data_IF_572255378849
#
_entry.id   IF_572255378849
#
_cell.length_a   1.000
_cell.length_b   1.000
_cell.length_c   1.000
_cell.angle_alpha   90.00
_cell.angle_beta   90.00
_cell.angle_gamma   90.00
#
_symmetry.space_group_name_H-M   'P 1'
#
loop_
_entity.id
_entity.type
_entity.pdbx_description
1 polymer ?
#
# COMPACT_ATOMS: atom_id res chain seq x y z
N UNK A 1 -5.90 -5.83 8.66
CA UNK A 1 -7.15 -6.75 8.50
C UNK A 1 -7.63 -7.41 9.98
N UNK A 2 -6.74 -7.63 10.86
CA UNK A 2 -7.58 -8.31 11.90
C UNK A 2 -8.04 -7.14 12.44
N UNK A 3 -7.44 -6.07 13.26
CA UNK A 3 -7.94 -5.36 13.76
C UNK A 3 -9.25 -4.59 13.06
N UNK A 4 -9.03 -3.87 12.29
CA UNK A 4 -9.69 -3.21 11.00
C UNK A 4 -9.21 -1.58 11.74
N UNK A 5 -8.45 -1.36 12.48
CA UNK A 5 -7.99 0.01 13.32
C UNK A 5 -6.71 0.30 12.53
N UNK A 6 -6.29 1.52 12.24
CA UNK A 6 -5.42 2.60 11.98
C UNK A 6 -4.76 3.48 12.34
N UNK A 7 -3.80 3.73 12.87
CA UNK A 7 -3.28 4.98 13.68
C UNK A 7 -2.94 5.82 12.13
N UNK A 8 -3.90 6.58 11.98
CA UNK A 8 -3.60 7.91 10.96
C UNK A 8 -2.69 8.62 11.05
N UNK A 9 -2.02 9.06 12.87
CA UNK A 9 -0.88 9.86 12.89
C UNK A 9 0.17 9.59 12.02
N UNK A 10 0.89 10.15 11.28
CA UNK A 10 2.29 10.34 10.55
C UNK A 10 3.32 10.73 11.62
N UNK A 11 3.41 11.15 12.79
CA UNK A 11 4.36 11.29 13.98
C UNK A 11 4.84 9.84 14.79
N UNK A 12 6.39 9.78 14.18
CA UNK A 12 7.34 8.98 14.96
C UNK A 12 7.41 8.92 15.86
N UNK A 13 7.28 10.32 16.23
CA UNK A 13 7.87 10.36 18.36
C UNK A 13 6.73 9.63 18.86
N UNK A 14 5.49 8.45 18.42
CA UNK A 14 4.29 7.93 19.15
C UNK A 14 5.00 6.44 19.14
N UNK A 15 6.18 6.32 18.52
CA UNK A 15 6.62 5.64 18.62
C UNK A 15 8.37 5.44 19.43
N UNK A 16 8.53 4.34 20.53
CA UNK A 16 9.92 4.91 20.92
C UNK A 16 10.61 3.59 20.94
N UNK A 17 11.66 3.34 20.76
CA UNK A 17 12.43 2.32 20.50
C UNK A 17 13.12 1.91 22.04
N UNK A 18 13.06 0.80 22.74
CA UNK A 18 13.67 0.28 23.57
C UNK A 18 14.73 -0.44 23.34
N UNK A 19 16.10 -0.05 23.23
CA UNK A 19 17.37 -0.68 23.08
C UNK A 19 17.58 -1.85 24.28
N UNK A 20 16.88 -1.61 25.29
CA UNK A 20 17.23 -2.91 26.47
C UNK A 20 16.30 -3.71 26.23
N UNK A 21 15.18 -3.99 25.93
CA UNK A 21 14.20 -4.61 25.20
C UNK A 21 13.77 -5.76 24.39
N UNK A 22 14.32 -4.46 23.23
CA UNK A 22 14.61 -4.82 21.97
C UNK A 22 12.60 -4.71 21.38
N UNK A 23 12.32 -3.74 22.24
CA UNK A 23 10.62 -3.92 21.95
C UNK A 23 10.23 -1.92 21.69
N UNK A 24 9.26 -2.17 20.23
CA UNK A 24 9.17 -0.56 20.42
C UNK A 24 7.57 -0.50 20.88
N UNK A 25 7.54 0.51 22.04
CA UNK A 25 7.05 1.37 22.70
C UNK A 25 5.90 2.08 21.98
N UNK A 26 4.62 1.73 21.74
CA UNK A 26 3.65 3.01 21.29
C UNK A 26 2.85 3.82 22.37
N UNK A 27 3.67 4.74 22.07
CA UNK A 27 3.24 6.10 23.29
C UNK A 27 1.57 6.68 23.17
N UNK A 28 0.91 6.94 21.67
CA UNK A 28 -0.30 7.37 21.51
C UNK A 28 -0.91 6.75 20.61
N UNK A 29 -2.60 6.38 20.90
CA UNK A 29 -3.30 5.95 19.82
C UNK A 29 -4.02 6.78 19.59
N UNK A 30 -4.30 8.08 20.24
CA UNK A 30 -5.62 9.40 19.70
C UNK A 30 -6.42 9.51 18.53
N UNK A 31 -5.42 9.11 17.73
CA UNK A 31 -5.46 9.41 16.12
C UNK A 31 -6.23 7.79 15.45
N UNK A 32 -6.19 6.97 16.13
CA UNK A 32 -6.79 5.82 15.35
C UNK A 32 -7.78 5.76 14.78
N UNK A 33 -8.25 5.40 13.88
CA UNK A 33 -9.38 5.40 12.88
C UNK A 33 -10.02 4.16 12.59
N UNK A 34 -11.42 3.40 12.57
CA UNK A 34 -11.34 2.27 12.21
C UNK A 34 -11.40 2.36 11.01
N UNK A 35 -11.31 1.15 10.03
CA UNK A 35 -11.25 1.02 8.29
C UNK A 35 -12.25 0.12 8.56
N UNK A 36 -13.23 0.31 7.55
CA UNK A 36 -14.26 -0.43 7.03
C UNK A 36 -14.02 -2.17 6.65
N UNK A 37 -14.73 -2.96 6.87
CA UNK A 37 -14.42 -4.22 6.59
C UNK A 37 -14.55 -4.43 5.43
N UNK A 38 -15.39 -3.78 4.59
CA UNK A 38 -15.41 -3.59 3.20
C UNK A 38 -14.12 -3.35 2.56
N UNK A 39 -14.00 -2.18 2.72
CA UNK A 39 -12.19 -1.43 2.48
C UNK A 39 -11.44 -2.37 2.67
N UNK A 40 -11.31 -3.18 3.87
CA UNK A 40 -10.07 -4.05 4.39
C UNK A 40 -9.77 -5.10 3.44
N UNK A 41 -11.50 -5.77 3.00
CA UNK A 41 -11.68 -6.71 1.79
C UNK A 41 -11.05 -6.82 0.43
N UNK A 42 -11.60 -5.24 0.28
CA UNK A 42 -11.33 -4.82 -1.05
C UNK A 42 -9.78 -4.34 -1.57
N UNK A 43 -9.10 -4.30 -0.29
CA UNK A 43 -7.33 -4.15 0.06
C UNK A 43 -7.28 -5.28 -0.38
N UNK A 44 -7.47 -6.42 0.30
CA UNK A 44 -6.99 -7.82 0.68
C UNK A 44 -7.13 -8.45 -1.01
N UNK A 45 -8.30 -8.13 -1.72
CA UNK A 45 -8.54 -9.03 -3.19
C UNK A 45 -7.72 -7.92 -4.27
N UNK A 46 -7.28 -6.79 -4.22
CA UNK A 46 -6.71 -5.82 -4.37
C UNK A 46 -5.29 -6.48 -4.49
N UNK A 47 -4.26 -6.82 -3.42
CA UNK A 47 -3.12 -7.24 -2.95
C UNK A 47 -2.72 -8.53 -3.41
N UNK A 48 -4.16 -9.47 -3.40
CA UNK A 48 -4.00 -10.72 -3.34
C UNK A 48 -4.13 -11.21 -5.09
N UNK A 49 -4.90 -9.79 -5.58
CA UNK A 49 -4.82 -10.19 -7.35
C UNK A 49 -3.54 -9.73 -7.89
N UNK A 50 -2.78 -8.47 -7.50
CA UNK A 50 -1.57 -8.34 -7.60
C UNK A 50 -0.58 -8.99 -8.01
N UNK A 51 -0.51 -9.80 -6.77
CA UNK A 51 0.63 -10.89 -6.24
C UNK A 51 0.72 -12.18 -7.53
N UNK A 52 -0.88 -12.21 -7.66
CA UNK A 52 -1.30 -13.36 -8.59
C UNK A 52 -0.64 -13.11 -10.06
N UNK A 53 -0.82 -11.96 -10.55
CA UNK A 53 -0.90 -11.55 -11.54
C UNK A 53 -2.27 -11.31 -12.31
N UNK A 54 -3.71 -11.83 -11.35
CA UNK A 54 -4.44 -11.41 -12.22
C UNK A 54 -5.13 -9.72 -12.37
N UNK A 55 -4.70 -9.75 -13.31
CA UNK A 55 -4.97 -8.01 -13.92
C UNK A 55 -6.10 -7.49 -13.66
N UNK A 56 -7.13 -8.36 -14.23
CA UNK A 56 -9.22 -8.57 -14.55
C UNK A 56 -9.20 -8.01 -12.69
N UNK A 57 -8.67 -8.62 -11.79
CA UNK A 57 -9.53 -8.42 -10.83
C UNK A 57 -8.97 -7.45 -9.61
N UNK A 58 -7.27 -7.30 -10.32
CA UNK A 58 -6.89 -6.24 -9.54
C UNK A 58 -7.39 -4.71 -9.99
N UNK A 59 -7.70 -4.24 -11.61
CA UNK A 59 -8.17 -3.30 -11.94
C UNK A 59 -9.80 -3.58 -11.46
N UNK A 60 -10.49 -4.32 -11.46
CA UNK A 60 -11.79 -3.84 -10.36
C UNK A 60 -11.65 -4.02 -9.29
N UNK A 61 -10.86 -4.45 -8.15
CA UNK A 61 -10.66 -4.11 -6.87
C UNK A 61 -10.01 -2.31 -6.65
N UNK A 62 -9.19 -2.36 -7.97
CA UNK A 62 -8.70 -0.87 -7.96
C UNK A 62 -10.11 0.36 -8.21
N UNK A 63 -10.87 0.03 -9.38
CA UNK A 63 -11.93 0.46 -9.38
C UNK A 63 -12.75 1.33 -7.98
N UNK A 64 -13.20 -0.15 -6.97
CA UNK A 64 -13.69 -0.08 -5.79
C UNK A 64 -13.35 0.79 -4.96
N UNK A 65 -11.69 0.51 -5.13
CA UNK A 65 -10.91 1.43 -4.11
C UNK A 65 -10.48 3.31 -4.48
N UNK A 66 -11.08 3.33 -5.65
CA UNK A 66 -11.30 4.51 -6.34
C UNK A 66 -9.73 4.59 -6.77
N UNK A 67 -8.92 4.04 -7.10
CA UNK A 67 -7.31 4.24 -7.75
C UNK A 67 -7.70 4.29 -9.17
N UNK A 68 -8.31 3.40 -9.99
CA UNK A 68 -9.05 4.03 -10.92
C UNK A 68 -10.26 4.14 -10.95
N UNK A 69 -10.92 5.39 -12.14
CA UNK A 69 -11.82 5.88 -12.13
C UNK A 69 -12.36 5.62 -14.10
N UNK A 70 -13.80 5.19 -14.44
CA UNK A 70 -14.07 5.43 -15.92
C UNK A 70 -14.36 6.76 -16.52
N UNK A 71 -13.77 7.84 -15.59
CA UNK A 71 -13.46 9.12 -16.30
C UNK A 71 -12.25 9.61 -16.68
N UNK A 72 -11.43 8.70 -15.79
CA UNK A 72 -9.96 8.56 -16.57
C UNK A 72 -10.08 8.18 -17.61
N UNK A 73 -9.33 9.03 -18.50
CA UNK A 73 -8.51 8.76 -20.15
C UNK A 73 -7.81 7.24 -20.06
N UNK A 74 -7.68 6.43 -21.26
CA UNK A 74 -7.42 5.49 -21.56
C UNK A 74 -5.73 5.45 -20.95
N UNK A 75 -5.03 6.17 -21.60
CA UNK A 75 -3.95 6.64 -21.45
C UNK A 75 -3.45 6.50 -19.72
N UNK A 76 -4.36 7.02 -18.79
CA UNK A 76 -4.31 7.46 -17.42
C UNK A 76 -4.26 5.61 -16.57
N UNK A 77 -5.32 4.90 -17.14
CA UNK A 77 -5.65 3.91 -16.51
C UNK A 77 -4.16 2.67 -17.38
N UNK A 78 -4.14 2.81 -18.36
CA UNK A 78 -2.85 1.79 -18.77
C UNK A 78 -1.50 2.50 -18.23
N UNK A 79 -1.04 3.55 -17.66
CA UNK A 79 -0.15 3.88 -16.68
C UNK A 79 -0.37 3.14 -15.60
N UNK A 80 -1.71 3.52 -14.71
CA UNK A 80 -2.24 3.00 -13.55
C UNK A 80 -1.57 1.27 -13.83
N UNK A 81 -1.89 0.54 -14.48
CA UNK A 81 -1.54 -1.00 -14.97
C UNK A 81 -0.11 -1.17 -14.84
N UNK A 82 0.13 -0.59 -15.62
CA UNK A 82 1.59 -0.85 -16.13
C UNK A 82 3.01 -0.17 -14.51
N UNK A 83 2.23 0.64 -13.94
CA UNK A 83 3.23 0.99 -12.78
C UNK A 83 2.77 -0.32 -11.23
N UNK A 84 1.16 -0.60 -11.72
CA UNK A 84 1.06 -1.57 -10.70
C UNK A 84 1.36 -3.41 -10.73
N UNK A 85 1.97 -3.42 -12.43
CA UNK A 85 2.91 -4.85 -12.41
C UNK A 85 4.20 -4.50 -12.39
N UNK A 86 4.72 -3.45 -12.18
CA UNK A 86 6.12 -3.17 -11.88
C UNK A 86 5.87 -3.07 -10.27
N UNK A 87 5.17 -2.66 -9.59
CA UNK A 87 5.13 -2.86 -8.36
C UNK A 87 4.78 -4.03 -7.73
N UNK A 88 3.97 -4.96 -8.06
CA UNK A 88 3.39 -6.19 -7.28
C UNK A 88 4.73 -7.69 -7.92
N UNK A 89 5.05 -6.85 -9.63
CA UNK A 89 6.48 -8.00 -9.94
C UNK A 89 7.69 -8.08 -8.81
N UNK A 90 7.82 -6.59 -8.42
CA UNK A 90 8.97 -6.23 -7.30
C UNK A 90 8.96 -6.85 -5.76
N UNK A 91 7.24 -6.52 -5.27
CA UNK A 91 7.15 -7.49 -4.21
C UNK A 91 6.29 -8.95 -3.96
N UNK A 92 6.44 -9.44 -5.08
CA UNK A 92 6.28 -11.09 -5.28
C UNK A 92 7.79 -11.83 -5.57
N UNK A 93 8.84 -11.09 -5.58
CA UNK A 93 10.08 -11.45 -5.31
C UNK A 93 10.40 -12.52 -3.97
N UNK A 94 11.31 -13.13 -3.96
CA UNK A 94 11.45 -14.44 -2.83
C UNK A 94 12.92 -13.78 -2.20
N UNK A 95 12.95 -12.25 -1.81
CA UNK A 95 13.96 -11.39 -1.07
C UNK A 95 13.53 -10.27 0.01
N UNK A 96 14.66 -10.31 0.38
CA UNK A 96 14.73 -8.77 1.10
C UNK A 96 14.72 -7.27 0.25
N UNK A 97 13.04 -6.84 0.78
CA UNK A 97 13.22 -5.58 -0.02
C UNK A 97 14.18 -4.88 1.05
N UNK A 98 14.93 -3.78 -0.07
CA UNK A 98 16.03 -2.85 0.56
C UNK A 98 15.08 -1.77 0.71
N UNK A 99 14.26 -0.81 1.33
CA UNK A 99 13.99 0.37 1.65
C UNK A 99 15.14 0.99 0.80
N UNK A 100 16.43 1.71 1.28
CA UNK A 100 17.07 2.26 1.21
C UNK A 100 17.80 2.36 0.01
N UNK A 101 17.73 1.11 -0.91
CA UNK A 101 18.12 1.00 -2.37
C UNK A 101 17.07 0.85 -3.38
N UNK A 102 15.82 0.74 -2.96
CA UNK A 102 15.30 -0.02 -3.89
C UNK A 102 14.49 1.72 -5.06
N UNK A 103 15.33 2.12 -6.02
CA UNK A 103 14.78 2.70 -6.94
C UNK A 103 13.80 2.65 -7.51
N UNK A 104 13.40 1.15 -8.04
CA UNK A 104 12.21 1.19 -8.63
C UNK A 104 10.91 1.65 -7.97
N UNK A 105 10.94 1.49 -6.28
CA UNK A 105 10.00 1.49 -5.55
C UNK A 105 9.77 3.47 -5.70
N UNK A 106 10.92 4.25 -5.34
CA UNK A 106 11.21 5.49 -5.27
C UNK A 106 10.65 6.05 -6.89
N UNK A 107 10.85 5.85 -8.12
CA UNK A 107 9.73 5.97 -9.21
C UNK A 107 8.88 5.61 -9.30
N UNK A 108 8.02 5.08 -8.95
CA UNK A 108 6.76 4.29 -8.72
C UNK A 108 5.82 5.51 -7.62
N UNK A 109 6.55 5.33 -7.33
CA UNK A 109 6.30 6.81 -5.59
C UNK A 109 5.77 8.18 -6.44
N UNK A 110 7.00 8.49 -7.37
CA UNK A 110 6.89 9.30 -8.18
C UNK A 110 5.77 9.56 -9.53
N UNK A 111 5.64 8.41 -9.79
CA UNK A 111 5.08 8.40 -10.57
C UNK A 111 3.20 8.40 -10.55
N UNK A 112 3.49 7.69 -9.19
CA UNK A 112 2.16 7.69 -8.71
C UNK A 112 1.80 9.02 -8.23
N UNK A 113 2.60 9.97 -7.67
CA UNK A 113 2.34 11.73 -7.30
C UNK A 113 1.63 11.98 -8.56
N UNK A 114 2.42 12.22 -9.98
CA UNK A 114 2.31 13.03 -10.95
C UNK A 114 0.70 12.41 -11.37
N UNK A 115 0.75 11.53 -11.36
CA UNK A 115 -0.62 10.65 -12.06
C UNK A 115 -2.10 11.17 -11.41
N UNK A 116 -1.38 11.28 -9.41
CA UNK A 116 -2.54 11.60 -8.63
C UNK A 116 -2.87 13.18 -8.98
N UNK A 117 -1.70 13.88 -9.42
CA UNK A 117 -1.91 15.58 -9.59
C UNK A 117 -2.87 15.56 -11.03
N UNK A 118 -2.58 14.80 -12.36
CA UNK A 118 -3.06 14.88 -13.09
C UNK A 118 -4.68 14.40 -13.15
N UNK A 119 -4.55 13.35 -12.23
CA UNK A 119 -6.31 13.32 -12.08
C UNK A 119 -7.71 13.96 -11.24
N UNK A 120 -6.36 14.63 -10.62
CA UNK A 120 -6.93 15.32 -9.37
C UNK A 120 -8.42 16.09 -9.75
N UNK A 121 -8.03 17.01 -10.84
CA UNK A 121 -9.69 17.73 -11.59
C UNK A 121 -10.79 16.66 -11.80
N UNK A 122 -10.94 15.16 -12.22
CA UNK A 122 -11.46 14.37 -12.80
C UNK A 122 -12.15 13.55 -11.96
N UNK A 123 -11.22 13.15 -10.68
CA UNK A 123 -11.53 11.92 -9.57
C UNK A 123 -10.68 12.25 -8.46
N UNK A 124 -11.61 12.33 -7.38
CA UNK A 124 -10.48 12.05 -6.31
C UNK A 124 -10.76 10.29 -5.60
N UNK A 125 -9.83 9.68 -5.27
CA UNK A 125 -10.27 9.01 -4.18
C UNK A 125 -11.16 8.83 -3.25
N UNK A 126 -12.10 7.79 -2.54
CA UNK A 126 -12.49 8.24 -1.03
C UNK A 126 -11.92 8.32 -0.01
N UNK A 127 -11.87 9.34 1.19
CA UNK A 127 -11.03 9.94 2.08
C UNK A 127 -10.50 8.69 2.76
N UNK A 128 -11.12 7.08 3.12
CA UNK A 128 -10.72 5.99 3.78
C UNK A 128 -9.79 5.68 3.16
N UNK A 129 -9.78 5.20 1.60
CA UNK A 129 -8.90 5.01 0.78
C UNK A 129 -7.21 5.97 1.17
N UNK A 130 -7.78 7.33 0.86
CA UNK A 130 -6.72 7.74 0.81
C UNK A 130 -5.73 7.89 2.20
N UNK A 131 -6.55 7.69 3.42
CA UNK A 131 -5.73 7.93 4.70
C UNK A 131 -4.78 5.94 4.97
N UNK A 132 -5.68 5.01 4.07
CA UNK A 132 -4.61 4.15 3.72
C UNK A 132 -3.37 4.24 3.11
N UNK A 133 -3.77 5.14 1.78
CA UNK A 133 -2.56 5.08 0.98
C UNK A 133 -1.40 6.23 1.60
N UNK A 134 -1.78 7.31 2.57
CA UNK A 134 -0.87 8.25 3.31
C UNK A 134 -0.14 7.47 4.10
N UNK A 135 -0.98 5.99 4.92
CA UNK A 135 -0.39 5.61 5.72
C UNK A 135 1.11 5.13 5.14
N UNK A 136 0.57 3.91 4.45
CA UNK A 136 1.69 2.74 3.46
C UNK A 136 2.83 4.04 3.03
N UNK A 137 2.47 4.90 2.41
CA UNK A 137 3.60 6.15 1.91
C UNK A 137 4.32 6.41 2.92
N UNK A 138 4.14 6.82 3.82
CA UNK A 138 4.93 7.39 5.29
C UNK A 138 5.59 5.94 6.03
N UNK A 139 5.20 5.00 5.82
CA UNK A 139 5.79 3.77 6.25
C UNK A 139 6.92 3.23 5.08
N UNK A 140 6.81 3.62 3.82
CA UNK A 140 7.60 3.69 3.03
C UNK A 140 8.88 4.41 3.23
N UNK A 141 8.67 5.71 3.26
CA UNK A 141 9.54 7.14 3.46
C UNK A 141 10.14 6.77 5.21
N UNK A 142 9.58 6.08 5.75
CA UNK A 142 10.30 5.94 7.39
C UNK A 142 11.59 4.65 6.96
N UNK A 143 10.86 3.52 6.66
CA UNK A 143 11.94 2.49 6.04
C UNK A 143 13.00 2.78 4.91
N UNK A 144 12.81 3.65 4.09
CA UNK A 144 13.54 4.14 3.12
C UNK A 144 14.86 5.44 4.35
N UNK A 145 14.40 5.97 5.01
CA UNK A 145 15.40 6.80 5.94
C UNK A 145 15.93 5.94 6.90
N UNK A 146 15.47 4.77 7.18
CA UNK A 146 16.08 3.48 8.24
C UNK A 146 16.84 2.76 7.64
N UNK A 147 16.93 2.56 6.40
CA UNK A 147 17.87 1.78 5.29
C UNK A 147 17.59 0.56 5.74
N UNK A 148 15.82 0.72 6.14
CA UNK A 148 15.62 -0.96 6.39
C UNK A 148 15.39 -1.94 5.32
N UNK A 149 15.66 -3.22 5.58
CA UNK A 149 15.65 -4.52 5.09
C UNK A 149 14.21 -5.49 6.00
N UNK A 150 13.47 -5.99 5.02
CA UNK A 150 12.21 -6.46 5.12
C UNK A 150 11.91 -7.17 4.07
N UNK A 151 11.82 -8.98 4.84
CA UNK A 151 11.02 -9.67 3.72
C UNK A 151 9.36 -9.55 3.80
N UNK A 152 9.35 -8.57 2.83
CA UNK A 152 7.89 -8.01 2.74
C UNK A 152 7.05 -9.37 1.99
N UNK A 153 7.14 -10.35 1.68
CA UNK A 153 6.34 -11.10 1.36
C UNK A 153 5.81 -12.22 2.09
N UNK A 154 6.91 -12.42 3.19
CA UNK A 154 6.89 -12.95 4.09
C UNK A 154 6.33 -12.01 5.42
N UNK A 155 6.02 -11.37 5.13
CA UNK A 155 5.28 -10.39 6.19
C UNK A 155 3.83 -10.31 5.99
N UNK A 156 3.57 -10.03 4.34
CA UNK A 156 2.30 -10.57 3.80
C UNK A 156 1.40 -11.28 4.07
N UNK A 157 2.39 -12.54 3.64
CA UNK A 157 1.80 -14.02 3.79
C UNK A 157 0.91 -14.19 4.58
N UNK A 158 0.53 -14.28 5.66
CA UNK A 158 -0.50 -14.55 6.65
C UNK A 158 -1.80 -13.49 6.42
N UNK A 159 -1.98 -12.20 5.81
CA UNK A 159 -3.11 -11.41 5.42
C UNK A 159 -3.11 -11.55 4.56
N UNK A 160 -3.03 -12.48 3.22
CA UNK A 160 -3.00 -13.05 1.98
C UNK A 160 -3.98 -14.15 1.85
N UNK A 161 -5.01 -14.21 1.13
CA UNK A 161 -5.55 -15.59 1.15
C UNK A 161 -5.50 -16.67 0.08
N UNK A 162 -5.13 -17.69 0.93
CA UNK A 162 -4.71 -18.56 -0.42
C UNK A 162 -5.49 -18.68 -1.28
N UNK A 163 -4.63 -18.50 -2.47
CA UNK A 163 -5.52 -18.65 -3.67
C UNK A 163 -5.65 -19.85 -4.50
N UNK A 164 -6.67 -20.00 -3.63
CA UNK A 164 -7.75 -21.60 -4.93
C UNK A 164 -7.11 -21.00 -6.47
N UNK A 165 -6.08 -21.79 -6.59
CA UNK A 165 -5.81 -22.39 -8.46
C UNK A 165 -7.03 -23.70 -8.50
N UNK A 166 -8.45 -22.98 -8.54
CA UNK A 166 -8.94 -23.74 -9.34
C UNK A 166 -8.47 -24.49 -10.89
#
# INVERSE_FOLDING_TARGET
FDFKLMQTDPNFANFLYDAKSKRVVLLDFGATRPVNAALSATYACYLNAGLAGNEALMCSAALTLGFLNEAMTQSMQDEFVEMMHLAFAELAKDQIFQFGQNELAHDLQQRGLQMAERSREVHLPPPETLYIQRKMAGLYLLGRRLKAEVGLKNLLKPYLLPYDQG
#
